data_IF_610026744397
#
_entry.id   IF_610026744397
#
_cell.length_a   1.000
_cell.length_b   1.000
_cell.length_c   1.000
_cell.angle_alpha   90.00
_cell.angle_beta   90.00
_cell.angle_gamma   90.00
#
_symmetry.space_group_name_H-M   'P 1'
#
loop_
_entity.id
_entity.type
_entity.pdbx_description
1 polymer ?
#
# COMPACT_ATOMS: atom_id res chain seq x y z
N UNK A 1 -0.62 -14.31 -16.23
CA UNK A 1 -1.50 -13.82 -14.94
C UNK A 1 -1.68 -14.76 -13.97
N UNK A 2 -2.01 -16.09 -14.14
CA UNK A 2 -2.18 -16.86 -13.22
C UNK A 2 -0.79 -17.19 -12.22
N UNK A 3 -0.08 -17.45 -13.19
CA UNK A 3 1.44 -17.67 -12.68
C UNK A 3 1.82 -15.76 -11.64
N UNK A 4 1.34 -15.03 -11.88
CA UNK A 4 1.68 -13.65 -11.52
C UNK A 4 1.04 -13.41 -10.40
N UNK A 5 -0.39 -13.87 -10.29
CA UNK A 5 -0.93 -14.24 -9.30
C UNK A 5 -0.55 -14.91 -7.98
N UNK A 6 0.26 -16.39 -8.38
CA UNK A 6 1.01 -16.74 -7.54
C UNK A 6 2.49 -16.08 -7.14
N UNK A 7 2.60 -15.18 -7.28
CA UNK A 7 4.03 -14.52 -7.08
C UNK A 7 3.75 -13.08 -6.23
N UNK A 8 2.05 -11.84 -6.92
CA UNK A 8 2.37 -11.05 -6.41
C UNK A 8 1.04 -11.21 -5.90
N UNK A 9 -0.17 -11.60 -5.65
CA UNK A 9 -1.00 -11.55 -5.64
C UNK A 9 -2.13 -11.70 -4.31
N UNK A 10 -1.06 -11.39 -3.59
CA UNK A 10 -0.92 -11.04 -1.94
C UNK A 10 -1.56 -9.45 -1.49
N UNK A 11 -1.46 -8.99 -2.71
CA UNK A 11 -2.08 -7.32 -2.92
C UNK A 11 -3.34 -7.66 -4.01
N UNK A 12 -4.48 -7.18 -4.20
CA UNK A 12 -5.41 -6.89 -4.95
C UNK A 12 -5.96 -5.77 -4.73
N UNK A 13 -5.87 -5.06 -6.10
CA UNK A 13 -6.68 -3.43 -6.15
C UNK A 13 -7.94 -4.19 -6.89
N UNK A 14 -9.12 -3.79 -7.11
CA UNK A 14 -10.01 -3.92 -7.63
C UNK A 14 -11.30 -2.99 -7.66
N UNK A 15 -11.28 -2.44 -8.77
CA UNK A 15 -12.18 -1.26 -9.14
C UNK A 15 -13.26 -1.26 -10.28
N UNK A 16 -14.65 -1.34 -9.99
CA UNK A 16 -15.54 -1.32 -11.41
C UNK A 16 -15.58 0.08 -12.47
N UNK A 17 -15.31 -0.93 -13.88
CA UNK A 17 -15.76 0.33 -15.19
C UNK A 17 -17.44 0.60 -15.19
N UNK A 18 -17.64 1.75 -15.31
CA UNK A 18 -18.78 2.08 -16.08
C UNK A 18 -18.53 1.53 -17.73
N UNK A 19 -20.39 1.20 -17.73
CA UNK A 19 -20.62 0.36 -19.15
C UNK A 19 -19.79 0.67 -20.34
N UNK A 20 -18.98 0.23 -20.85
CA UNK A 20 -18.48 0.74 -22.13
C UNK A 20 -18.40 -0.02 -23.25
N UNK A 21 -18.64 -1.36 -23.02
CA UNK A 21 -18.92 -1.71 -24.13
C UNK A 21 -20.37 -1.97 -24.86
N UNK A 22 -20.75 -3.16 -25.90
CA UNK A 22 -22.08 -3.30 -26.49
C UNK A 22 -23.36 -3.47 -25.67
N UNK A 23 -22.92 -4.48 -24.57
CA UNK A 23 -23.58 -4.86 -23.69
C UNK A 23 -24.01 -4.25 -22.51
N UNK A 24 -23.26 -3.13 -22.55
CA UNK A 24 -23.77 -2.61 -21.06
C UNK A 24 -23.44 -3.14 -19.78
N UNK A 25 -21.98 -4.03 -19.89
CA UNK A 25 -21.60 -4.60 -18.67
C UNK A 25 -20.63 -3.74 -18.18
N UNK A 26 -20.30 -4.23 -16.74
CA UNK A 26 -19.54 -3.53 -15.98
C UNK A 26 -18.14 -4.54 -16.05
N UNK A 27 -16.95 -4.08 -16.67
CA UNK A 27 -15.81 -4.67 -16.00
C UNK A 27 -15.10 -4.36 -15.00
N UNK A 28 -14.89 -5.27 -14.33
CA UNK A 28 -14.13 -5.24 -13.09
C UNK A 28 -12.57 -6.01 -13.13
N UNK A 29 -11.36 -5.01 -13.54
CA UNK A 29 -10.41 -5.74 -13.85
C UNK A 29 -10.03 -5.92 -12.42
N UNK A 30 -8.85 -6.91 -12.56
CA UNK A 30 -8.21 -7.74 -11.21
C UNK A 30 -6.59 -7.01 -11.26
N UNK A 31 -6.04 -6.05 -10.52
CA UNK A 31 -4.58 -6.03 -10.51
C UNK A 31 -3.70 -6.04 -9.32
N UNK A 32 -2.98 -5.80 -9.53
CA UNK A 32 -1.95 -6.34 -8.65
C UNK A 32 -1.01 -5.25 -8.37
N UNK A 33 0.48 -5.52 -7.85
CA UNK A 33 2.16 -4.69 -7.89
C UNK A 33 2.88 -5.89 -8.02
N UNK A 34 3.71 -5.77 -9.64
CA UNK A 34 4.98 -6.29 -9.28
C UNK A 34 6.35 -5.95 -8.39
N UNK A 35 7.42 -6.45 -8.30
CA UNK A 35 8.38 -6.29 -7.79
C UNK A 35 8.82 -4.90 -8.68
N UNK A 36 8.89 -4.33 -9.79
CA UNK A 36 9.12 -3.27 -9.70
C UNK A 36 8.11 -1.83 -9.22
N UNK A 37 7.18 -2.00 -8.74
CA UNK A 37 6.28 -1.32 -8.11
C UNK A 37 5.43 -0.60 -9.33
N UNK A 38 4.82 -1.48 -9.93
CA UNK A 38 4.27 -1.65 -11.17
C UNK A 38 2.98 -2.24 -11.30
N UNK A 39 1.92 -1.75 -11.86
CA UNK A 39 1.14 -2.36 -12.08
C UNK A 39 0.61 -3.90 -12.36
N UNK A 40 0.20 -4.92 -12.57
CA UNK A 40 0.43 -6.01 -13.14
C UNK A 40 -1.39 -6.51 -13.34
N UNK A 41 -1.73 -7.32 -14.22
CA UNK A 41 -2.92 -7.52 -14.10
C UNK A 41 -3.05 -9.21 -13.90
N UNK A 42 -4.07 -9.42 -13.32
CA UNK A 42 -4.30 -10.86 -12.75
C UNK A 42 -6.24 -11.56 -13.98
N UNK A 43 -6.43 -10.48 -14.06
CA UNK A 43 -7.80 -10.67 -14.55
C UNK A 43 -9.03 -9.15 -14.87
N UNK A 44 -9.85 -9.60 -15.62
CA UNK A 44 -11.00 -9.12 -15.18
C UNK A 44 -12.27 -9.85 -15.36
N UNK A 45 -13.22 -9.51 -15.30
CA UNK A 45 -14.77 -10.17 -15.39
C UNK A 45 -15.22 -9.15 -15.77
N UNK A 46 -16.75 -9.83 -15.82
CA UNK A 46 -17.56 -8.78 -16.64
C UNK A 46 -19.38 -9.06 -15.67
N UNK A 47 -19.72 -8.53 -15.25
CA UNK A 47 -21.02 -8.27 -14.73
C UNK A 47 -22.25 -7.56 -15.02
N UNK A 48 -23.72 -7.93 -14.83
CA UNK A 48 -24.37 -7.06 -15.23
C UNK A 48 -25.06 -6.02 -14.53
N UNK A 49 -24.69 -6.27 -13.43
CA UNK A 49 -25.09 -5.09 -11.96
C UNK A 49 -24.16 -5.44 -11.06
N UNK A 50 -23.70 -4.38 -9.71
CA UNK A 50 -23.40 -4.19 -8.81
C UNK A 50 -23.72 -4.90 -7.91
N UNK A 51 -24.50 -5.59 -7.79
CA UNK A 51 -25.32 -6.24 -6.49
C UNK A 51 -24.32 -7.19 -5.95
N UNK A 52 -24.45 -7.35 -4.55
CA UNK A 52 -24.02 -8.53 -4.11
C UNK A 52 -23.33 -9.63 -4.71
N UNK A 53 -24.57 -10.45 -5.18
CA UNK A 53 -24.60 -11.65 -5.70
C UNK A 53 -23.35 -11.84 -7.19
N UNK A 54 -23.72 -10.56 -7.62
CA UNK A 54 -23.09 -10.35 -8.88
C UNK A 54 -21.31 -10.45 -8.57
N UNK A 55 -20.70 -9.78 -7.38
CA UNK A 55 -19.59 -9.61 -6.90
C UNK A 55 -19.14 -10.65 -6.23
N UNK A 56 -20.31 -11.20 -5.90
CA UNK A 56 -19.60 -13.18 -4.72
C UNK A 56 -19.56 -14.06 -5.99
N UNK A 57 -20.32 -14.10 -7.34
CA UNK A 57 -19.74 -14.68 -8.50
C UNK A 57 -18.69 -14.46 -8.71
N UNK A 58 -18.42 -13.44 -8.74
CA UNK A 58 -16.92 -12.32 -9.74
C UNK A 58 -16.17 -13.21 -9.01
N UNK A 59 -15.89 -12.92 -7.33
CA UNK A 59 -14.65 -13.28 -6.86
C UNK A 59 -14.76 -14.62 -6.23
N UNK A 60 -15.65 -15.63 -6.84
CA UNK A 60 -15.40 -17.04 -6.52
C UNK A 60 -14.89 -17.54 -7.77
N UNK A 61 -15.33 -16.74 -9.03
CA UNK A 61 -14.54 -17.48 -10.14
C UNK A 61 -13.20 -16.73 -10.67
N UNK A 62 -12.91 -15.52 -9.52
CA UNK A 62 -11.51 -15.36 -9.81
C UNK A 62 -10.75 -16.17 -8.87
N UNK A 63 -11.15 -16.42 -7.61
CA UNK A 63 -10.27 -17.46 -6.63
C UNK A 63 -10.40 -18.42 -7.23
N UNK A 64 -11.01 -19.22 -8.35
CA UNK A 64 -11.22 -20.49 -8.95
C UNK A 64 -9.86 -20.49 -9.83
N UNK A 65 -10.34 -19.77 -10.54
CA UNK A 65 -9.22 -19.29 -11.48
C UNK A 65 -8.06 -19.06 -11.46
N UNK A 66 -7.47 -18.54 -9.78
CA UNK A 66 -6.46 -18.11 -9.19
C UNK A 66 -5.74 -19.16 -8.65
N UNK A 67 -6.33 -20.57 -9.04
CA UNK A 67 -5.70 -21.78 -8.14
C UNK A 67 -6.37 -22.08 -6.44
N UNK A 68 -7.21 -21.39 -5.99
CA UNK A 68 -7.53 -20.94 -4.87
C UNK A 68 -6.76 -20.23 -3.62
N UNK A 69 -5.48 -20.03 -4.16
CA UNK A 69 -4.57 -18.46 -3.36
C UNK A 69 -5.31 -17.83 -3.23
N UNK A 70 -5.62 -17.30 -1.85
CA UNK A 70 -6.27 -16.20 -1.19
C UNK A 70 -5.36 -14.53 -0.99
N UNK A 71 -5.88 -13.61 -1.60
CA UNK A 71 -5.25 -12.44 -0.96
C UNK A 71 -4.93 -11.81 0.16
N UNK A 72 -3.84 -11.51 1.04
CA UNK A 72 -3.51 -11.03 2.35
C UNK A 72 -4.57 -9.50 2.54
N UNK A 73 -4.04 -8.95 1.84
CA UNK A 73 -5.24 -7.18 1.09
C UNK A 73 -5.73 -7.11 -0.21
N UNK A 74 -6.85 -6.40 0.29
CA UNK A 74 -8.34 -6.23 -1.13
C UNK A 74 -8.27 -4.46 -1.00
N UNK A 75 -8.30 -3.86 -1.69
CA UNK A 75 -8.38 -2.37 -1.92
C UNK A 75 -9.61 -2.46 -3.05
N UNK A 76 -10.53 -1.24 -2.34
CA UNK A 76 -10.82 -1.46 -3.59
C UNK A 76 -12.00 0.25 -2.84
N UNK A 77 -13.35 0.57 -3.17
CA UNK A 77 -13.93 2.25 -3.10
C UNK A 77 -14.70 1.53 -1.95
N UNK A 78 -15.48 2.60 -1.99
CA UNK A 78 -16.49 2.82 -0.57
C UNK A 78 -18.35 1.85 -0.80
N UNK A 79 -17.86 0.29 -2.17
CA UNK A 79 -19.06 0.04 -2.36
C UNK A 79 -19.59 -1.10 -1.77
N UNK A 80 -20.86 -1.05 -0.88
CA UNK A 80 -21.08 -1.95 0.27
C UNK A 80 -21.12 -3.14 -0.50
N UNK A 81 -21.61 -3.63 -2.05
CA UNK A 81 -22.02 -4.49 -2.44
C UNK A 81 -20.51 -5.69 -2.65
N UNK A 82 -19.51 -4.93 -3.03
CA UNK A 82 -18.12 -5.61 -2.70
C UNK A 82 -17.69 -5.83 -1.54
N UNK A 83 -17.72 -4.78 -0.53
CA UNK A 83 -17.33 -4.86 0.81
C UNK A 83 -18.44 -6.22 1.32
N UNK A 84 -19.40 -6.88 1.09
CA UNK A 84 -19.95 -7.74 1.40
C UNK A 84 -19.35 -8.82 0.73
N UNK A 85 -19.28 -9.02 -0.64
CA UNK A 85 -18.63 -10.36 -1.25
C UNK A 85 -17.60 -10.45 -0.98
N UNK A 86 -16.18 -9.56 -0.79
CA UNK A 86 -14.97 -10.22 -0.08
C UNK A 86 -14.95 -10.09 1.49
N UNK A 87 -15.95 -10.19 2.25
CA UNK A 87 -15.95 -10.90 3.59
C UNK A 87 -16.44 -12.43 3.62
N UNK A 88 -17.18 -12.39 2.23
CA UNK A 88 -18.00 -13.76 1.94
C UNK A 88 -16.83 -14.43 1.72
N UNK A 89 -16.29 -14.14 0.43
CA UNK A 89 -15.29 -15.40 -0.44
C UNK A 89 -14.11 -15.31 -0.08
N UNK A 90 -13.58 -13.58 0.92
CA UNK A 90 -11.97 -13.94 1.42
C UNK A 90 -11.84 -13.17 3.06
N UNK A 91 -12.48 -14.58 3.73
CA UNK A 91 -12.37 -13.73 5.21
C UNK A 91 -11.14 -13.64 5.84
N UNK A 92 -10.51 -14.01 5.53
CA UNK A 92 -9.19 -13.67 6.25
C UNK A 92 -8.14 -12.60 5.48
N UNK A 93 -9.31 -12.32 4.37
CA UNK A 93 -8.08 -10.86 3.14
C UNK A 93 -8.72 -9.94 4.50
N UNK A 94 -7.53 -8.90 4.33
CA UNK A 94 -7.96 -7.40 4.92
C UNK A 94 -8.60 -6.25 3.85
N UNK A 95 -9.91 -6.04 4.13
CA UNK A 95 -10.40 -4.76 3.48
C UNK A 95 -10.24 -3.29 3.63
N UNK A 96 -9.33 -2.68 2.72
CA UNK A 96 -8.60 -1.66 2.37
C UNK A 96 -9.71 -0.53 1.66
N UNK A 97 -9.63 0.75 1.93
CA UNK A 97 -10.64 1.53 1.44
C UNK A 97 -9.79 2.38 0.63
N UNK A 98 -9.78 2.60 -0.27
CA UNK A 98 -9.40 3.91 -1.66
C UNK A 98 -9.12 5.01 -0.83
N UNK A 99 -8.08 6.33 -0.29
CA UNK A 99 -8.25 7.18 0.22
C UNK A 99 -8.78 8.17 -0.90
N UNK A 100 -8.38 7.99 -2.36
CA UNK A 100 -8.72 9.08 -2.99
C UNK A 100 -10.32 9.16 -2.97
N UNK A 101 -11.11 7.96 -3.29
CA UNK A 101 -12.74 7.70 -3.19
C UNK A 101 -13.14 8.43 -2.11
N UNK A 102 -12.66 8.17 -0.29
CA UNK A 102 -12.71 9.19 0.47
C UNK A 102 -12.57 10.36 0.11
N UNK A 103 -11.78 10.69 -0.71
CA UNK A 103 -11.30 12.75 -0.75
C UNK A 103 -12.59 12.23 -1.58
N UNK A 104 -12.54 12.65 -2.59
CA UNK A 104 -13.85 12.86 -3.46
C UNK A 104 -15.15 12.79 -3.00
N UNK A 105 -15.10 11.66 -2.36
CA UNK A 105 -16.44 11.72 -1.39
C UNK A 105 -17.15 12.26 -0.34
N UNK A 106 -15.57 13.05 0.31
CA UNK A 106 -15.71 13.92 1.09
C UNK A 106 -15.83 15.53 1.13
N UNK A 107 -15.52 15.60 -0.57
CA UNK A 107 -15.73 16.89 -1.36
C UNK A 107 -17.23 17.29 -1.40
N UNK A 108 -17.75 16.35 -1.50
CA UNK A 108 -19.07 15.79 -2.05
C UNK A 108 -19.86 16.33 -0.33
N UNK A 109 -19.66 15.90 0.80
CA UNK A 109 -20.47 15.65 2.02
C UNK A 109 -20.01 16.65 2.73
N UNK A 110 -18.40 17.18 3.05
CA UNK A 110 -17.92 18.03 3.61
C UNK A 110 -17.28 19.36 2.98
N UNK A 111 -17.15 19.85 1.97
CA UNK A 111 -17.10 20.81 1.15
C UNK A 111 -17.25 22.31 2.04
N UNK A 112 -17.80 22.46 2.62
CA UNK A 112 -17.60 24.09 3.58
C UNK A 112 -16.58 23.31 4.50
N UNK A 113 -15.74 22.33 4.94
CA UNK A 113 -14.64 21.94 5.64
C UNK A 113 -13.23 22.40 4.78
N UNK A 114 -13.32 21.84 3.48
CA UNK A 114 -12.69 21.39 2.62
C UNK A 114 -12.35 23.47 2.32
N UNK A 115 -13.20 24.74 2.41
CA UNK A 115 -13.04 25.80 2.30
C UNK A 115 -12.01 26.41 3.04
N UNK A 116 -12.26 25.65 4.56
CA UNK A 116 -11.51 26.54 5.70
C UNK A 116 -9.97 26.31 5.44
N UNK A 117 -9.70 27.35 6.25
CA UNK A 117 -7.90 27.50 6.37
C UNK A 117 -7.64 26.15 6.69
N UNK A 118 -6.07 25.61 6.02
CA UNK A 118 -5.37 24.70 6.19
C UNK A 118 -6.53 23.14 7.32
N UNK A 119 -7.36 23.04 6.29
CA UNK A 119 -8.43 22.28 6.89
C UNK A 119 -7.58 20.58 5.82
N UNK A 120 -7.03 20.98 4.52
CA UNK A 120 -6.95 20.02 3.51
C UNK A 120 -5.67 19.12 3.93
N UNK A 121 -4.83 20.28 4.37
CA UNK A 121 -3.02 19.99 4.61
C UNK A 121 -3.53 18.90 6.00
N UNK A 122 -4.40 19.09 6.94
CA UNK A 122 -4.28 18.17 8.15
C UNK A 122 -5.74 16.90 8.24
N UNK A 123 -5.92 17.53 6.76
CA UNK A 123 -6.98 15.92 6.48
C UNK A 123 -6.44 14.96 6.10
N UNK A 124 -5.37 15.36 5.01
CA UNK A 124 -4.49 14.75 3.98
C UNK A 124 -3.45 14.08 5.14
N UNK A 125 -3.25 14.37 5.88
CA UNK A 125 -2.34 13.90 6.81
C UNK A 125 -3.02 12.55 7.50
N UNK A 126 -3.98 12.78 7.76
CA UNK A 126 -5.26 11.61 8.92
C UNK A 126 -5.21 11.17 8.29
N UNK A 127 -5.49 10.90 6.30
CA UNK A 127 -5.81 9.77 5.64
C UNK A 127 -4.37 9.11 5.55
N UNK A 128 -3.42 9.76 5.21
CA UNK A 128 -2.05 8.98 4.45
C UNK A 128 -1.17 9.28 4.77
N UNK A 129 -0.47 9.63 5.97
CA UNK A 129 0.53 9.98 7.02
C UNK A 129 0.78 9.57 8.52
N UNK A 130 -0.31 9.55 9.10
CA UNK A 130 -0.23 8.74 10.42
C UNK A 130 0.49 7.54 10.63
N UNK A 131 1.53 7.24 11.01
CA UNK A 131 2.44 6.16 11.04
C UNK A 131 2.03 5.06 12.07
N UNK A 132 1.33 6.01 13.00
CA UNK A 132 1.03 5.04 14.15
C UNK A 132 -0.44 5.69 14.91
N UNK A 133 -1.08 4.69 16.13
CA UNK A 133 -2.62 5.40 16.44
C UNK A 133 -2.65 6.37 17.27
N UNK A 134 -1.23 6.69 18.03
CA UNK A 134 -1.04 7.74 18.90
C UNK A 134 -1.29 8.70 18.03
N UNK A 135 -0.57 9.02 16.87
CA UNK A 135 -0.30 9.84 15.65
C UNK A 135 -1.95 10.10 15.31
N UNK A 136 -2.80 8.98 14.84
CA UNK A 136 -3.62 9.36 14.09
C UNK A 136 -4.96 10.19 15.29
N UNK A 137 -4.85 9.58 16.71
CA UNK A 137 -5.85 10.08 17.68
C UNK A 137 -5.31 11.27 18.10
N UNK A 138 -4.17 11.99 17.90
CA UNK A 138 -3.67 13.30 17.98
C UNK A 138 -4.24 14.27 16.81
N UNK A 139 -4.23 13.69 15.60
CA UNK A 139 -4.11 14.97 14.38
C UNK A 139 -5.66 14.85 14.61
N UNK A 140 -6.43 13.68 14.56
CA UNK A 140 -7.94 13.34 14.48
C UNK A 140 -8.63 14.43 15.43
N UNK A 141 -8.05 14.46 16.59
CA UNK A 141 -8.67 15.24 17.56
C UNK A 141 -8.42 16.41 16.92
N UNK A 142 -7.52 16.89 16.77
CA UNK A 142 -7.05 18.27 16.61
C UNK A 142 -7.73 18.80 15.18
N UNK A 143 -8.05 17.75 14.24
CA UNK A 143 -9.27 18.03 13.58
C UNK A 143 -10.56 18.36 13.80
N UNK A 144 -10.70 17.88 14.82
CA UNK A 144 -12.37 17.82 15.23
C UNK A 144 -11.99 19.00 16.07
N UNK A 145 -11.50 19.35 16.90
CA UNK A 145 -11.28 20.51 17.86
C UNK A 145 -11.16 22.03 16.85
N UNK A 146 -10.27 22.17 15.89
CA UNK A 146 -9.76 22.97 15.40
C UNK A 146 -10.98 23.42 14.29
N UNK A 147 -11.77 22.64 13.70
CA UNK A 147 -13.19 22.87 12.62
C UNK A 147 -14.29 22.66 13.20
N UNK A 148 -14.11 22.49 14.85
CA UNK A 148 -15.58 21.75 15.27
C UNK A 148 -16.73 20.96 14.52
N UNK A 149 -16.14 19.97 14.09
CA UNK A 149 -16.79 19.08 13.24
C UNK A 149 -17.55 17.54 13.96
N UNK A 150 -16.78 17.67 15.26
CA UNK A 150 -17.32 16.41 15.84
C UNK A 150 -18.78 15.27 15.63
N UNK A 151 -19.14 16.49 15.48
CA UNK A 151 -20.83 16.14 15.73
C UNK A 151 -21.30 16.32 13.74
N UNK A 152 -20.61 16.02 12.85
CA UNK A 152 -20.52 15.67 11.38
C UNK A 152 -21.02 14.43 11.11
N UNK A 153 -21.90 13.89 10.32
CA UNK A 153 -22.13 12.71 10.26
C UNK A 153 -21.32 11.83 9.40
N UNK A 154 -20.75 12.59 8.15
CA UNK A 154 -19.99 12.27 7.26
C UNK A 154 -18.57 11.23 8.43
N UNK A 155 -18.05 12.57 8.67
CA UNK A 155 -16.61 12.50 9.59
C UNK A 155 -17.03 11.38 10.91
N UNK A 156 -18.14 10.85 11.62
CA UNK A 156 -18.45 9.78 11.90
C UNK A 156 -18.19 9.09 11.41
N UNK A 157 -19.07 8.61 10.02
CA UNK A 157 -19.07 7.49 9.50
C UNK A 157 -17.68 7.07 8.61
N UNK A 158 -17.02 7.89 8.12
CA UNK A 158 -15.53 8.15 8.30
C UNK A 158 -14.69 7.14 9.32
N UNK A 159 -14.26 7.82 10.35
CA UNK A 159 -14.12 6.87 12.06
C UNK A 159 -14.09 5.78 11.92
N UNK A 160 -15.70 5.68 11.64
CA UNK A 160 -16.05 4.20 12.02
C UNK A 160 -15.67 3.29 11.03
N UNK A 161 -14.78 3.41 10.13
CA UNK A 161 -14.27 2.34 9.32
C UNK A 161 -12.63 3.07 8.94
N UNK A 162 -12.07 3.72 10.23
CA UNK A 162 -10.78 4.02 9.99
C UNK A 162 -9.45 2.71 9.88
N UNK A 163 -10.14 1.37 10.61
CA UNK A 163 -8.92 0.32 10.51
C UNK A 163 -8.68 -0.10 9.23
N UNK A 164 -9.55 0.49 8.03
CA UNK A 164 -9.99 0.28 6.41
C UNK A 164 -9.33 1.32 5.52
N UNK A 165 -9.08 2.32 6.18
CA UNK A 165 -8.45 3.65 5.38
C UNK A 165 -7.22 4.27 5.88
N UNK A 166 -7.13 4.25 6.77
CA UNK A 166 -5.90 4.88 7.57
C UNK A 166 -4.60 3.97 7.82
N UNK A 167 -3.35 4.53 7.19
CA UNK A 167 -2.36 3.29 7.75
C UNK A 167 -2.38 3.25 8.88
N UNK A 168 -1.83 4.09 9.83
CA UNK A 168 -1.93 3.47 11.33
C UNK A 168 -2.58 2.61 11.67
N UNK A 169 -3.73 2.15 11.70
CA UNK A 169 -4.53 0.76 11.78
C UNK A 169 -4.38 -0.49 10.94
N UNK A 170 -3.34 -0.18 9.63
CA UNK A 170 -3.59 -1.04 8.68
C UNK A 170 -1.85 -1.85 8.02
N UNK A 171 -1.02 -1.91 9.37
CA UNK A 171 0.51 -1.75 8.27
C UNK A 171 0.45 -3.36 9.42
N UNK A 172 -0.01 -4.26 10.28
CA UNK A 172 0.27 -5.20 10.20
C UNK A 172 0.06 -6.21 9.36
N UNK A 173 0.13 -6.33 8.10
CA UNK A 173 -0.01 -6.87 6.54
C UNK A 173 0.72 -6.39 5.83
N UNK A 174 0.78 -7.28 4.44
CA UNK A 174 1.29 -6.69 3.08
C UNK A 174 0.75 -5.62 2.28
N UNK A 175 0.10 -4.46 1.89
CA UNK A 175 -0.40 -3.62 1.52
C UNK A 175 0.33 -3.08 0.04
N UNK A 176 1.58 -3.46 0.27
CA UNK A 176 2.21 -2.66 -1.07
C UNK A 176 2.63 -0.94 -0.72
N UNK A 177 1.81 -0.89 0.49
CA UNK A 177 1.72 1.05 0.61
C UNK A 177 0.72 1.52 0.06
N UNK A 178 -0.11 0.74 -0.75
CA UNK A 178 -0.97 1.40 -1.83
C UNK A 178 -2.32 2.07 -0.72
N UNK A 179 -2.49 3.19 -1.20
CA UNK A 179 -3.07 4.43 -0.31
C UNK A 179 -4.26 4.74 -1.21
N UNK A 180 -4.35 4.27 -2.60
CA UNK A 180 -5.60 4.35 -3.67
C UNK A 180 -5.30 3.43 -4.57
N UNK A 181 -6.96 3.49 -4.95
CA UNK A 181 -7.47 2.84 -6.47
C UNK A 181 -6.22 3.47 -7.71
N UNK A 182 -5.47 4.21 -7.60
CA UNK A 182 -4.88 5.03 -8.80
C UNK A 182 -4.75 4.03 -9.66
N UNK A 183 -3.81 3.09 -9.46
CA UNK A 183 -3.50 1.87 -9.97
C UNK A 183 -4.88 1.12 -10.64
N UNK A 184 -5.95 0.90 -10.37
CA UNK A 184 -6.89 0.49 -10.76
C UNK A 184 -7.21 1.41 -11.23
N UNK A 185 -7.59 2.64 -11.46
CA UNK A 185 -8.52 4.12 -12.23
C UNK A 185 -7.56 4.25 -13.64
N UNK A 186 -5.85 4.61 -13.23
CA UNK A 186 -5.22 4.36 -14.63
C UNK A 186 -5.64 3.29 -15.29
N UNK A 187 -5.37 2.55 -14.86
CA UNK A 187 -5.68 0.96 -16.18
C UNK A 187 -7.22 0.88 -16.24
N UNK A 188 -8.21 1.24 -15.51
CA UNK A 188 -9.68 1.88 -16.14
C UNK A 188 -9.64 2.77 -17.09
N UNK A 189 -9.25 3.53 -16.98
CA UNK A 189 -8.55 4.94 -17.87
C UNK A 189 -8.05 4.53 -19.21
N UNK A 190 -6.81 3.58 -18.72
CA UNK A 190 -6.13 2.91 -20.34
C UNK A 190 -7.20 1.85 -21.29
N UNK A 191 -7.82 1.24 -20.38
CA UNK A 191 -8.62 0.68 -21.16
C UNK A 191 -10.06 1.73 -21.37
N UNK A 192 -10.76 2.01 -20.64
CA UNK A 192 -11.64 3.06 -21.20
C UNK A 192 -11.70 3.73 -22.73
N UNK A 193 -10.70 4.49 -22.46
CA UNK A 193 -9.93 5.07 -23.94
C UNK A 193 -9.64 4.04 -24.93
N UNK A 194 -9.62 2.96 -24.86
CA UNK A 194 -9.94 2.43 -25.99
C UNK A 194 -11.08 1.47 -26.25
N UNK A 195 -11.98 1.90 -25.45
CA UNK A 195 -13.23 0.55 -25.52
C UNK A 195 -14.45 2.10 -26.15
N UNK A 196 -15.73 1.56 -26.77
CA UNK A 196 -16.65 2.11 -27.30
C UNK A 196 -18.07 1.78 -27.30
N UNK A 197 -18.92 2.67 -26.98
CA UNK A 197 -20.32 1.86 -27.26
C UNK A 197 -20.33 0.62 -27.56
N UNK A 198 -19.67 0.33 -29.56
CA UNK A 198 -20.16 -0.36 -30.01
C UNK A 198 -19.26 -2.28 -30.00
N UNK A 199 -18.13 -1.43 -29.03
CA UNK A 199 -17.11 -2.68 -28.84
C UNK A 199 -17.69 -3.86 -28.46
N UNK A 200 -17.38 -5.03 -29.02
CA UNK A 200 -17.57 -6.21 -28.93
C UNK A 200 -16.98 -7.26 -27.40
N UNK A 201 -17.08 -8.13 -27.20
CA UNK A 201 -16.40 -9.06 -25.95
C UNK A 201 -15.65 -9.25 -26.55
N UNK A 202 -15.69 -9.87 -28.03
CA UNK A 202 -14.15 -10.24 -28.17
C UNK A 202 -13.37 -9.43 -29.00
N UNK A 203 -13.57 -8.01 -29.35
CA UNK A 203 -12.72 -6.79 -29.22
C UNK A 203 -12.09 -6.29 -28.11
N UNK A 204 -12.81 -6.16 -26.69
CA UNK A 204 -12.24 -5.92 -25.62
C UNK A 204 -11.40 -7.25 -25.34
N UNK A 205 -11.53 -8.72 -25.46
CA UNK A 205 -10.39 -9.37 -25.30
C UNK A 205 -9.01 -9.41 -26.03
N UNK A 206 -9.47 -8.69 -27.36
CA UNK A 206 -7.94 -8.72 -28.06
C UNK A 206 -7.09 -7.42 -26.67
N UNK A 207 -7.99 -6.33 -27.18
CA UNK A 207 -7.26 -5.15 -26.68
C UNK A 207 -6.88 -5.23 -25.22
N UNK A 208 -7.44 -5.96 -24.32
CA UNK A 208 -6.91 -6.42 -23.05
C UNK A 208 -6.14 -7.28 -23.10
N UNK A 209 -5.47 -8.31 -24.15
CA UNK A 209 -4.26 -8.98 -24.37
C UNK A 209 -3.10 -7.77 -24.85
N UNK A 210 -3.62 -6.85 -25.79
CA UNK A 210 -2.74 -6.16 -25.96
C UNK A 210 -2.17 -5.29 -24.69
N UNK A 211 -3.17 -4.70 -23.99
CA UNK A 211 -2.42 -3.87 -22.67
C UNK A 211 -1.60 -4.62 -21.90
N UNK A 212 -1.94 -6.04 -21.68
CA UNK A 212 -1.32 -7.39 -20.81
C UNK A 212 -0.04 -7.46 -20.85
N UNK A 213 0.49 -7.37 -22.80
CA UNK A 213 1.38 -7.05 -23.08
C UNK A 213 2.21 -6.20 -23.31
N UNK A 214 1.63 -5.02 -23.28
CA UNK A 214 2.85 -3.84 -23.56
C UNK A 214 2.95 -3.52 -21.80
N UNK A 215 2.37 -3.69 -21.18
CA UNK A 215 2.59 -3.84 -19.50
C UNK A 215 4.28 -5.06 -19.24
N UNK A 216 4.17 -6.43 -19.69
CA UNK A 216 4.85 -7.07 -19.82
C UNK A 216 6.36 -6.33 -21.00
N UNK A 217 6.00 -5.86 -21.70
CA UNK A 217 7.65 -5.39 -22.48
C UNK A 217 8.09 -4.13 -21.51
N UNK A 218 7.06 -3.18 -20.84
CA UNK A 218 7.54 -2.36 -19.82
C UNK A 218 8.39 -2.85 -19.38
N UNK A 219 7.98 -4.73 -18.00
CA UNK A 219 8.45 -4.91 -16.74
C UNK A 219 9.85 -5.30 -17.64
N UNK A 220 10.14 -5.87 -18.48
CA UNK A 220 11.14 -6.60 -19.16
C UNK A 220 12.13 -5.41 -19.47
N UNK A 221 11.97 -4.06 -19.88
CA UNK A 221 12.44 -2.63 -19.86
C UNK A 221 13.14 -2.36 -18.37
N UNK A 222 12.04 -2.77 -17.22
CA UNK A 222 12.63 -2.74 -15.63
C UNK A 222 13.57 -3.64 -15.48
N UNK A 223 13.45 -5.36 -15.78
CA UNK A 223 14.20 -5.83 -15.10
C UNK A 223 15.75 -5.62 -16.06
N UNK A 224 15.85 -5.38 -16.97
CA UNK A 224 16.86 -5.15 -17.94
C UNK A 224 17.70 -4.22 -17.72
N UNK A 225 17.10 -3.07 -16.75
CA UNK A 225 17.71 -1.80 -16.15
C UNK A 225 18.04 -2.29 -14.77
N UNK A 226 17.65 -2.92 -14.19
CA UNK A 226 18.29 -3.77 -12.57
C UNK A 226 19.00 -4.51 -12.72
N UNK A 227 19.69 -5.52 -14.44
CA UNK A 227 20.52 -6.37 -14.73
C UNK A 227 21.94 -5.71 -14.86
N UNK A 228 22.02 -4.39 -15.64
CA UNK A 228 22.27 -3.57 -16.34
C UNK A 228 23.03 -2.32 -15.83
N UNK A 229 21.73 -1.83 -15.05
CA UNK A 229 21.80 -0.34 -14.52
C UNK A 229 23.17 -0.02 -13.59
N UNK A 230 23.83 0.72 -13.59
CA UNK A 230 24.35 1.31 -12.71
C UNK A 230 23.84 2.30 -11.14
N UNK A 231 23.31 1.79 -10.41
CA UNK A 231 22.26 2.43 -9.48
C UNK A 231 23.38 3.41 -8.82
N UNK A 232 23.17 4.41 -8.56
CA UNK A 232 23.78 5.60 -7.73
C UNK A 232 23.86 5.31 -6.12
N UNK A 233 25.13 4.69 -5.78
CA UNK A 233 24.58 4.78 -3.94
C UNK A 233 24.65 5.93 -3.35
N UNK A 234 24.26 6.56 -2.57
CA UNK A 234 24.85 7.83 -1.99
C UNK A 234 26.17 7.70 -1.04
N UNK A 235 26.46 6.19 -0.74
CA UNK A 235 27.05 6.26 0.01
C UNK A 235 28.23 5.23 -0.65
N UNK A 236 29.01 5.07 -0.89
CA UNK A 236 29.62 4.26 -2.13
C UNK A 236 30.61 2.74 -1.34
N UNK A 237 30.75 3.25 0.07
CA UNK A 237 31.54 1.92 0.98
C UNK A 237 30.68 1.43 2.12
N UNK A 238 29.21 1.84 1.96
CA UNK A 238 28.49 0.89 2.48
C UNK A 238 28.17 0.15 2.61
N UNK A 239 28.17 -0.79 3.52
CA UNK A 239 27.79 -2.50 3.41
C UNK A 239 26.73 -2.54 3.15
N UNK A 240 25.39 -2.18 4.27
CA UNK A 240 24.17 -2.21 3.82
C UNK A 240 23.54 -1.88 2.93
N UNK A 241 23.65 -0.61 2.06
CA UNK A 241 23.15 -0.41 0.93
C UNK A 241 23.97 -0.98 -0.50
N UNK A 242 25.14 -1.54 -0.30
CA UNK A 242 25.91 -2.52 -1.42
C UNK A 242 24.86 -4.03 -1.82
N UNK A 243 24.77 -4.69 -0.15
CA UNK A 243 23.47 -5.44 -0.38
C UNK A 243 22.43 -5.61 -0.48
N UNK A 244 21.70 -4.56 -0.28
CA UNK A 244 20.24 -4.14 -0.33
C UNK A 244 20.34 -3.53 -2.07
N UNK A 245 21.15 -3.08 -2.34
CA UNK A 245 21.50 -2.98 -4.43
C UNK A 245 21.54 -4.33 -4.96
N UNK A 246 22.24 -5.06 -4.58
CA UNK A 246 22.42 -6.18 -4.77
C UNK A 246 21.07 -7.47 -4.79
N UNK A 247 20.41 -7.38 -4.14
CA UNK A 247 19.25 -7.81 -3.25
C UNK A 247 17.72 -7.37 -4.26
N UNK A 248 17.24 -6.11 -4.15
CA UNK A 248 16.41 -5.14 -4.35
C UNK A 248 16.32 -4.53 -5.84
N UNK A 249 15.24 -4.50 -6.45
CA UNK A 249 14.82 -4.14 -8.01
C UNK A 249 15.45 -2.60 -7.32
N UNK A 250 15.49 -2.03 -8.25
CA UNK A 250 15.63 -0.57 -9.04
C UNK A 250 14.71 0.25 -8.05
N UNK A 251 13.34 0.18 -8.10
CA UNK A 251 12.37 0.83 -7.24
C UNK A 251 12.35 0.74 -6.04
N UNK A 252 12.57 -0.45 -5.46
CA UNK A 252 12.79 -0.81 -4.48
C UNK A 252 14.20 -0.44 -3.29
N UNK A 253 15.30 -0.71 -3.80
CA UNK A 253 16.34 -0.25 -3.68
C UNK A 253 16.60 1.60 -2.68
N UNK A 254 15.88 1.97 -4.16
CA UNK A 254 15.55 3.88 -4.25
C UNK A 254 14.78 4.08 -2.71
N UNK A 255 13.56 3.28 -2.49
CA UNK A 255 12.68 3.40 -1.47
C UNK A 255 13.49 3.10 -0.14
N UNK A 256 14.74 2.08 0.03
CA UNK A 256 15.26 1.58 1.14
C UNK A 256 16.42 2.79 0.89
N UNK A 257 16.84 3.30 0.20
CA UNK A 257 18.16 4.02 0.14
C UNK A 257 17.37 5.49 1.21
N UNK A 258 16.30 5.83 0.31
CA UNK A 258 15.68 7.17 1.01
C UNK A 258 15.22 6.76 2.28
N UNK A 259 14.54 5.69 2.84
CA UNK A 259 14.88 5.33 4.39
C UNK A 259 15.95 5.12 5.29
N UNK A 260 16.94 4.65 4.56
CA UNK A 260 18.56 5.01 4.84
C UNK A 260 18.82 6.50 5.25
N UNK A 261 19.03 7.28 4.94
CA UNK A 261 19.32 8.74 4.43
C UNK A 261 17.79 9.35 5.94
N UNK A 262 16.76 8.83 6.09
CA UNK A 262 15.88 9.48 6.99
C UNK A 262 16.20 9.32 7.96
N UNK A 263 16.83 7.82 8.29
CA UNK A 263 17.18 7.10 9.24
C UNK A 263 18.50 8.01 10.27
N UNK A 264 19.62 8.24 9.10
CA UNK A 264 20.78 8.92 9.68
C UNK A 264 20.81 9.86 10.69
N UNK A 265 19.94 11.00 10.84
CA UNK A 265 19.25 11.96 11.03
C UNK A 265 18.54 11.46 13.03
N UNK A 266 18.70 10.39 13.04
CA UNK A 266 17.69 9.98 14.04
C UNK A 266 18.46 9.76 15.28
N UNK A 267 17.81 10.16 16.12
CA UNK A 267 18.44 9.67 17.73
C UNK A 267 18.35 8.19 18.10
N UNK A 268 18.85 7.34 19.04
CA UNK A 268 18.56 6.60 19.33
C UNK A 268 19.17 5.94 21.20
N UNK A 269 18.36 5.37 21.20
CA UNK A 269 18.75 4.83 22.89
C UNK A 269 18.02 3.66 23.50
N UNK A 270 19.10 2.62 23.70
CA UNK A 270 19.02 1.37 24.24
C UNK A 270 18.67 1.59 25.48
N UNK A 271 17.20 0.74 25.72
CA UNK A 271 15.81 0.43 26.89
C UNK A 271 16.48 -0.69 27.58
N UNK A 272 16.49 -2.11 26.92
CA UNK A 272 16.05 -3.37 27.43
C UNK A 272 17.49 -4.07 26.74
N UNK A 273 17.84 -5.06 26.74
CA UNK A 273 18.73 -6.15 26.63
C UNK A 273 19.13 -7.33 27.26
N UNK A 274 17.90 -8.24 26.78
CA UNK A 274 18.00 -9.94 27.89
C UNK A 274 18.94 -10.46 26.73
N UNK A 275 19.14 -11.70 26.98
CA UNK A 275 20.29 -12.24 26.04
C UNK A 275 19.70 -12.38 24.56
N UNK A 276 19.35 -12.45 24.33
CA UNK A 276 19.11 -12.33 22.52
C UNK A 276 18.33 -10.92 22.18
N UNK A 277 17.20 -10.21 22.60
CA UNK A 277 16.33 -9.46 22.42
C UNK A 277 16.90 -7.93 23.26
N UNK A 278 17.34 -6.83 21.68
CA UNK A 278 17.81 -5.85 22.15
C UNK A 278 16.14 -4.53 21.67
N UNK A 279 16.25 -3.75 22.61
CA UNK A 279 15.13 -3.07 22.43
C UNK A 279 15.95 -1.26 22.72
N UNK A 280 15.37 -0.98 21.21
CA UNK A 280 15.41 0.32 21.14
C UNK A 280 14.44 1.51 20.93
N UNK A 281 14.51 2.74 21.97
CA UNK A 281 13.83 3.74 20.92
C UNK A 281 14.88 4.65 20.27
N UNK A 282 14.05 4.54 19.29
CA UNK A 282 14.16 5.72 17.83
C UNK A 282 13.20 6.99 17.36
N UNK A 283 13.83 7.76 17.37
CA UNK A 283 13.36 9.29 17.03
C UNK A 283 14.20 10.30 16.56
N UNK A 284 13.27 11.00 15.87
CA UNK A 284 13.92 12.70 15.39
C UNK A 284 13.08 13.51 15.73
N UNK A 285 13.58 14.50 16.84
CA UNK A 285 13.50 15.65 17.15
C UNK A 285 12.80 16.58 16.28
N UNK A 286 11.28 17.34 16.43
CA UNK A 286 10.62 18.47 16.02
C UNK A 286 9.77 17.27 14.41
N UNK A 287 9.96 16.21 14.35
CA UNK A 287 9.55 15.63 13.55
C UNK A 287 8.83 14.43 14.00
N UNK A 288 9.18 13.34 15.02
CA UNK A 288 7.82 12.21 15.57
C UNK A 288 7.60 13.14 16.54
N UNK A 289 6.16 12.54 16.42
CA UNK A 289 5.50 12.76 17.31
C UNK A 289 5.79 11.69 18.86
N UNK A 290 6.03 10.52 18.88
CA UNK A 290 6.60 9.49 19.71
C UNK A 290 7.17 9.06 19.34
N UNK A 291 8.52 8.48 20.30
CA UNK A 291 9.62 7.51 20.01
C UNK A 291 9.01 6.46 19.53
N UNK A 292 9.90 6.02 18.65
CA UNK A 292 9.45 4.65 17.50
C UNK A 292 10.16 3.69 18.56
N UNK A 293 9.44 2.67 18.98
CA UNK A 293 10.30 0.86 19.58
C UNK A 293 10.74 0.40 18.68
N UNK A 294 11.98 -0.21 18.54
CA UNK A 294 12.54 -1.36 17.32
C UNK A 294 13.33 -2.00 18.67
N UNK A 295 12.49 -3.40 18.16
CA UNK A 295 12.94 -4.85 19.20
C UNK A 295 13.77 -5.50 17.87
N UNK A 296 14.93 -6.06 18.36
CA UNK A 296 15.92 -7.30 17.41
C UNK A 296 15.87 -8.37 18.52
N UNK A 297 15.54 -9.45 17.74
CA UNK A 297 16.19 -11.01 18.32
C UNK A 297 16.79 -11.68 17.28
N UNK A 298 18.31 -11.82 18.29
CA UNK A 298 19.23 -12.06 17.64
C UNK A 298 19.73 -13.75 17.08
N UNK A 299 18.54 -14.34 17.78
CA UNK A 299 18.10 -15.72 17.63
C UNK A 299 17.35 -16.65 16.19
N UNK A 300 16.93 -15.59 15.90
CA UNK A 300 15.88 -15.63 14.55
C UNK A 300 16.47 -14.47 13.95
N UNK A 301 16.93 -13.53 13.73
CA UNK A 301 17.11 -12.53 13.11
C UNK A 301 15.99 -11.60 12.88
N UNK A 302 14.78 -11.43 13.56
CA UNK A 302 13.59 -10.92 13.50
C UNK A 302 13.92 -8.97 13.74
N UNK A 303 13.21 -8.67 13.44
CA UNK A 303 13.04 -6.94 13.74
C UNK A 303 12.53 -6.57 13.45
N UNK A 304 11.62 -6.06 14.37
CA UNK A 304 9.99 -4.71 14.45
C UNK A 304 10.40 -3.61 15.22
N UNK A 305 9.49 -3.07 14.69
CA UNK A 305 9.69 -1.28 14.71
C UNK A 305 7.99 -0.76 14.51
N UNK A 306 7.27 -0.01 15.72
CA UNK A 306 6.35 0.13 16.18
C UNK A 306 5.52 1.11 14.86
N UNK A 307 6.19 1.69 13.66
CA UNK A 307 5.66 1.86 12.54
C UNK A 307 5.54 1.03 11.76
N UNK A 308 5.41 -0.35 11.82
CA UNK A 308 5.24 -1.33 11.21
C UNK A 308 5.56 -1.18 9.40
N UNK A 309 6.34 -0.19 8.83
CA UNK A 309 6.55 -0.33 7.40
C UNK A 309 7.22 -1.63 6.70
N UNK A 310 7.73 -2.42 7.65
CA UNK A 310 8.24 -3.80 7.04
C UNK A 310 7.12 -5.02 6.97
N UNK A 311 6.45 -5.05 7.51
CA UNK A 311 4.91 -5.81 7.47
C UNK A 311 4.13 -5.07 6.06
N UNK A 312 3.86 -3.66 6.09
CA UNK A 312 3.27 -3.05 5.29
C UNK A 312 3.50 -3.10 3.38
N UNK A 313 5.01 -2.66 3.29
CA UNK A 313 6.20 -2.96 2.05
C UNK A 313 7.24 -3.86 1.98
N UNK A 314 7.43 -4.56 3.07
CA UNK A 314 8.29 -5.56 2.77
C UNK A 314 9.86 -4.90 2.87
N UNK A 315 10.27 -3.54 3.72
CA UNK A 315 11.39 -2.87 3.46
C UNK A 315 11.82 -2.55 4.78
N UNK A 316 12.81 -2.19 4.94
CA UNK A 316 12.84 -2.00 6.47
C UNK A 316 12.94 -0.29 6.82
N UNK A 317 12.53 0.38 7.58
CA UNK A 317 12.23 1.27 7.52
C UNK A 317 13.20 2.49 8.42
N UNK A 318 13.07 3.60 8.57
CA UNK A 318 14.31 4.60 8.91
C UNK A 318 14.54 4.22 10.37
N UNK A 319 13.65 3.69 11.41
CA UNK A 319 14.04 3.60 12.61
C UNK A 319 14.65 2.74 12.82
N UNK A 320 14.40 1.20 11.75
CA UNK A 320 15.24 0.17 12.10
C UNK A 320 17.17 -0.06 11.28
N UNK A 321 16.69 0.71 9.92
CA UNK A 321 18.12 1.28 9.55
C UNK A 321 18.87 2.15 10.30
N UNK A 322 18.68 2.84 11.16
CA UNK A 322 19.34 3.62 12.19
C UNK A 322 20.02 2.41 13.05
N UNK A 323 19.77 1.56 13.46
CA UNK A 323 20.06 0.83 14.58
C UNK A 323 21.18 -0.14 13.82
N UNK A 324 20.59 -0.24 12.46
CA UNK A 324 21.64 -1.27 11.63
C UNK A 324 22.73 -0.37 11.28
N UNK A 325 22.47 0.95 11.30
CA UNK A 325 23.71 1.91 10.60
C UNK A 325 24.95 1.78 11.07
N UNK A 326 26.39 1.80 10.40
CA UNK A 326 27.57 1.78 10.98
C UNK A 326 28.12 2.83 12.32
N UNK A 327 27.73 3.70 12.35
CA UNK A 327 27.31 4.64 13.41
C UNK A 327 26.76 4.15 14.68
N UNK A 328 26.12 4.05 14.61
CA UNK A 328 25.04 3.20 15.86
C UNK A 328 25.83 1.47 16.23
N UNK A 329 26.74 0.64 15.44
CA UNK A 329 27.56 -0.51 15.56
C UNK A 329 28.67 -0.39 16.24
N UNK A 330 29.24 1.08 16.01
CA UNK A 330 30.15 1.79 16.52
C UNK A 330 30.09 2.24 18.29
N UNK A 331 28.85 2.28 18.90
CA UNK A 331 28.28 2.43 19.87
C UNK A 331 27.60 1.32 20.59
N UNK A 332 27.50 0.11 20.02
CA UNK A 332 27.02 -1.06 20.65
C UNK A 332 27.32 -1.98 19.69
N UNK A 333 28.41 -2.36 20.42
CA UNK A 333 29.56 -3.41 19.09
C UNK A 333 28.87 -4.85 19.51
N UNK A 334 27.56 -5.26 20.15
CA UNK A 334 26.77 -6.39 20.40
C UNK A 334 26.33 -6.44 18.91
N UNK A 335 25.74 -5.24 17.85
CA UNK A 335 25.14 -5.66 16.90
C UNK A 335 25.85 -6.13 15.49
N UNK A 336 27.03 -6.41 15.63
CA UNK A 336 27.91 -6.99 14.39
C UNK A 336 27.08 -8.32 13.95
N UNK A 337 26.09 -8.30 12.64
CA UNK A 337 25.42 -9.48 12.03
C UNK A 337 26.36 -9.24 11.34
N UNK A 338 26.85 -10.83 11.23
CA UNK A 338 27.87 -11.33 10.52
C UNK A 338 27.22 -12.16 9.37
#
# INVERSE_FOLDING_TARGET
MRSDYERFGDLVVHDTTYRTNKYDMICGPFIGMNQHCKNIMFGCGFMLNEKVESFVWLFQTFLKSMGVKHPISFMIDQSFSMAAAIKYVFPGARHRLCTWHIDENSKKHIMHLHKKLNFVPLFDYVMKRCDTVAEFDFYWNELNRVYECSDNTCLKRLYSHKEKWCPAFSKDYFSGGVLSSQRSESTNRSISRRLTKTTTLCAFFKMFCDVVDEWRLEENGHDFRCSEGTIEMVLLQDSLLSHARDVYTLEIFKLFQEQYLKGMSHFFKLISQNCNDYEYHVWLNGVDLIRHNVTFNQNDNTVTCTCKMFSEVDTLCRHILRIYSPLCQMYSPSLYIV
#
